data_IF_801683853662
#
_entry.id   IF_801683853662
#
_cell.length_a   1.000
_cell.length_b   1.000
_cell.length_c   1.000
_cell.angle_alpha   90.00
_cell.angle_beta   90.00
_cell.angle_gamma   90.00
#
_symmetry.space_group_name_H-M   'P 1'
#
loop_
_entity.id
_entity.type
_entity.pdbx_description
1 polymer ?
#
# COMPACT_ATOMS: atom_id res chain seq x y z
N UNK A 1 -6.42 19.62 11.97
CA UNK A 1 -6.04 18.74 11.14
C UNK A 1 -6.69 16.94 11.99
N UNK A 2 -7.77 16.40 10.90
CA UNK A 2 -8.34 15.28 11.29
C UNK A 2 -7.42 14.07 11.78
N UNK A 3 -6.57 13.69 12.34
CA UNK A 3 -5.92 12.49 12.67
C UNK A 3 -6.48 11.90 13.44
N UNK A 4 -7.52 10.98 13.80
CA UNK A 4 -7.82 10.33 14.80
C UNK A 4 -6.57 9.15 14.59
N UNK A 5 -5.84 9.02 15.42
CA UNK A 5 -5.25 7.85 16.01
C UNK A 5 -3.94 7.25 14.89
N UNK A 6 -3.07 8.70 13.93
CA UNK A 6 -2.09 7.94 13.57
C UNK A 6 -2.62 7.75 12.29
N UNK A 7 -3.79 7.35 11.58
CA UNK A 7 -4.48 7.53 10.21
C UNK A 7 -4.09 9.01 9.48
N UNK A 8 -3.97 9.30 8.27
CA UNK A 8 -4.14 10.18 7.55
C UNK A 8 -5.19 9.86 6.31
N UNK A 9 -5.47 11.31 5.52
CA UNK A 9 -6.42 11.26 4.79
C UNK A 9 -5.67 11.54 3.27
N UNK A 10 -5.91 10.91 2.19
CA UNK A 10 -5.68 11.32 0.93
C UNK A 10 -6.91 10.79 -0.62
N UNK A 11 -7.22 12.06 -0.90
CA UNK A 11 -8.24 12.27 -1.68
C UNK A 11 -9.89 11.24 -1.16
N UNK A 12 -10.08 10.45 -1.36
CA UNK A 12 -11.26 9.29 -1.25
C UNK A 12 -10.85 8.51 0.20
N UNK A 13 -9.43 7.94 0.82
CA UNK A 13 -9.16 7.12 1.45
C UNK A 13 -8.03 6.78 2.29
N UNK A 14 -7.87 6.77 3.61
CA UNK A 14 -7.32 7.03 4.66
C UNK A 14 -6.19 5.84 4.85
N UNK A 15 -5.23 5.75 4.60
CA UNK A 15 -3.64 5.49 5.31
C UNK A 15 -3.57 4.90 6.39
N UNK A 16 -2.34 4.13 7.10
CA UNK A 16 -2.18 3.85 7.97
C UNK A 16 -0.67 3.47 7.57
N UNK A 17 0.30 4.16 8.22
CA UNK A 17 1.55 3.51 8.40
C UNK A 17 2.55 2.90 9.02
N UNK A 18 2.54 2.10 9.26
CA UNK A 18 3.23 0.95 10.32
C UNK A 18 5.04 1.33 10.82
N UNK A 19 5.19 1.62 11.79
CA UNK A 19 6.86 1.52 12.56
C UNK A 19 7.31 0.50 12.30
N UNK A 20 6.14 -1.30 12.68
CA UNK A 20 6.87 -2.12 12.51
C UNK A 20 7.04 -3.00 11.83
N UNK A 21 8.45 -3.50 11.84
CA UNK A 21 9.53 -4.29 10.52
C UNK A 21 9.16 -5.58 10.49
N UNK A 22 8.26 -5.93 9.55
CA UNK A 22 7.35 -7.56 9.24
C UNK A 22 7.80 -7.51 7.83
N UNK A 23 7.68 -9.14 7.93
CA UNK A 23 7.16 -9.93 6.52
C UNK A 23 6.22 -9.02 5.70
N UNK A 24 5.79 -9.09 4.81
CA UNK A 24 4.88 -9.12 3.82
C UNK A 24 3.39 -9.62 4.04
N UNK A 25 3.84 -10.82 4.08
CA UNK A 25 2.70 -11.57 4.80
C UNK A 25 1.62 -11.08 5.95
N UNK A 26 2.83 -10.97 7.52
CA UNK A 26 2.60 -10.80 8.64
C UNK A 26 2.21 -8.84 8.57
N UNK A 27 2.82 -8.04 7.65
CA UNK A 27 2.05 -6.68 7.33
C UNK A 27 0.55 -6.66 6.54
N UNK A 28 0.40 -7.23 5.54
CA UNK A 28 -0.70 -7.53 5.23
C UNK A 28 -2.06 -8.09 6.25
N UNK A 29 -1.75 -8.96 7.39
CA UNK A 29 -2.21 -9.21 8.34
C UNK A 29 -2.38 -8.44 9.31
N UNK A 30 -1.40 -7.46 9.37
CA UNK A 30 -1.90 -6.68 10.57
C UNK A 30 -2.63 -5.53 10.35
N UNK A 31 -2.64 -4.77 8.74
CA UNK A 31 -3.55 -4.05 7.99
C UNK A 31 -5.07 -4.60 8.38
N UNK A 32 -5.17 -6.14 8.22
CA UNK A 32 -6.21 -6.69 8.14
C UNK A 32 -7.02 -6.81 9.64
N UNK A 33 -6.36 -7.04 10.61
CA UNK A 33 -6.79 -6.77 11.95
C UNK A 33 -7.05 -5.54 12.48
N UNK A 34 -6.83 -4.47 11.46
CA UNK A 34 -7.25 -3.08 11.33
C UNK A 34 -8.42 -2.67 10.61
N UNK A 35 -9.11 -3.25 10.06
CA UNK A 35 -9.95 -3.15 8.81
C UNK A 35 -9.56 -2.60 7.81
N UNK A 36 -8.23 -2.73 7.26
CA UNK A 36 -7.52 -2.06 6.42
C UNK A 36 -6.71 -3.67 5.21
N UNK A 37 -6.24 -3.01 4.14
CA UNK A 37 -5.32 -4.10 3.63
C UNK A 37 -4.17 -3.23 3.32
N UNK A 38 -2.88 -3.59 2.82
CA UNK A 38 -1.81 -2.87 2.02
C UNK A 38 -2.55 -2.07 0.74
N UNK A 39 -1.91 -1.32 0.45
CA UNK A 39 -1.82 -0.11 -0.51
C UNK A 39 -1.34 -0.08 -1.70
N UNK A 40 -2.82 -0.54 -2.37
CA UNK A 40 -2.76 0.04 -3.94
C UNK A 40 -2.35 0.91 -4.53
N UNK A 41 -1.62 1.35 -5.23
CA UNK A 41 -1.44 2.87 -5.80
C UNK A 41 -1.94 2.49 -7.26
N UNK A 42 -3.33 3.72 -7.50
CA UNK A 42 -3.85 3.49 -8.16
C UNK A 42 -4.11 4.81 -9.26
N UNK A 43 -3.22 5.70 -8.50
CA UNK A 43 -3.01 7.00 -8.94
C UNK A 43 -1.78 7.99 -8.79
N UNK A 44 -1.23 8.93 -9.60
CA UNK A 44 -0.30 9.39 -9.05
C UNK A 44 -0.19 10.33 -8.00
N UNK A 45 -1.15 11.11 -7.80
CA UNK A 45 -1.47 12.20 -6.48
C UNK A 45 -1.42 10.71 -5.27
N UNK A 46 -2.07 9.58 -5.11
CA UNK A 46 -1.64 8.44 -4.19
C UNK A 46 0.11 8.11 -3.77
N UNK A 47 0.28 7.82 -4.92
CA UNK A 47 1.87 7.39 -4.89
C UNK A 47 2.63 8.81 -4.72
N UNK A 48 2.42 10.28 -5.29
CA UNK A 48 3.20 10.96 -4.59
C UNK A 48 2.88 11.37 -2.75
N UNK A 49 1.88 11.30 -2.29
CA UNK A 49 1.84 11.26 -1.11
C UNK A 49 2.24 10.08 -0.13
N UNK A 50 2.15 8.98 -0.83
CA UNK A 50 2.68 7.78 0.23
C UNK A 50 3.92 8.30 -0.24
N UNK A 51 5.08 8.55 -0.91
CA UNK A 51 6.45 9.05 -1.02
C UNK A 51 6.94 9.76 0.08
N UNK A 52 5.82 10.87 -0.31
CA UNK A 52 5.94 12.15 0.91
C UNK A 52 6.28 11.93 2.43
N UNK A 53 4.76 10.46 2.72
CA UNK A 53 4.86 9.97 4.06
C UNK A 53 6.12 9.16 4.58
N UNK A 54 6.89 8.73 3.44
CA UNK A 54 7.55 8.09 3.94
C UNK A 54 8.94 8.44 4.42
N UNK A 55 9.15 9.60 3.92
CA UNK A 55 10.10 10.42 3.90
C UNK A 55 11.96 9.52 3.71
N UNK A 56 11.63 8.57 2.69
CA UNK A 56 13.05 8.39 2.47
C UNK A 56 12.84 6.64 2.91
N UNK A 57 11.91 6.19 3.85
CA UNK A 57 11.88 5.01 3.89
C UNK A 57 11.14 4.20 3.29
N UNK A 58 11.51 2.25 3.66
CA UNK A 58 10.38 1.50 3.30
C UNK A 58 9.31 1.02 3.52
N UNK A 59 8.74 0.91 3.03
CA UNK A 59 7.44 0.43 3.73
C UNK A 59 6.94 -1.09 2.83
N UNK A 60 5.77 -1.98 2.92
CA UNK A 60 5.16 -2.85 2.08
C UNK A 60 4.38 -2.61 1.99
N UNK A 61 4.27 -2.67 0.14
CA UNK A 61 2.35 -2.49 -0.31
C UNK A 61 1.78 -4.09 -1.07
N UNK A 62 1.17 -3.28 -1.34
CA UNK A 62 -0.33 -4.74 -1.98
C UNK A 62 0.15 -5.30 -3.42
N UNK A 63 1.53 -4.96 -3.37
CA UNK A 63 1.71 -5.62 -4.65
C UNK A 63 2.29 -7.07 -4.22
N UNK A 64 1.90 -8.32 -4.82
CA UNK A 64 2.26 -9.58 -4.76
C UNK A 64 2.95 -10.07 -6.31
N UNK A 65 3.59 -11.24 -6.10
CA UNK A 65 3.96 -11.84 -7.18
C UNK A 65 3.16 -13.17 -7.87
N UNK A 66 2.61 -13.65 -8.35
CA UNK A 66 0.97 -14.98 -8.68
C UNK A 66 2.39 -15.72 -9.49
N UNK A 67 2.72 -16.91 -8.59
CA UNK A 67 3.37 -17.97 -8.50
C UNK A 67 3.03 -18.84 -9.57
N UNK A 68 2.08 -18.76 -10.75
CA UNK A 68 1.35 -19.73 -11.68
C UNK A 68 1.60 -18.63 -12.61
N UNK A 69 1.13 -17.84 -12.71
CA UNK A 69 1.67 -16.61 -14.13
C UNK A 69 2.44 -16.16 -13.97
N UNK A 70 3.79 -16.02 -13.15
CA UNK A 70 4.75 -15.56 -12.84
C UNK A 70 4.82 -13.59 -12.51
N UNK A 71 3.77 -13.03 -12.79
CA UNK A 71 3.31 -12.13 -12.56
C UNK A 71 3.39 -11.28 -11.58
N UNK A 72 3.43 -9.70 -11.39
CA UNK A 72 3.28 -8.88 -10.51
C UNK A 72 1.77 -8.71 -10.67
N UNK A 73 0.82 -8.74 -9.52
CA UNK A 73 -0.77 -8.18 -9.31
C UNK A 73 -0.49 -7.23 -7.78
N UNK A 74 -1.87 -6.57 -8.31
CA UNK A 74 -2.45 -5.64 -7.39
C UNK A 74 -3.31 -6.89 -6.25
N UNK A 75 -3.73 -6.42 -4.88
CA UNK A 75 -4.42 -7.07 -3.66
C UNK A 75 -5.93 -7.08 -4.74
N UNK A 76 -6.59 -6.05 -5.44
CA UNK A 76 -7.60 -6.71 -6.13
C UNK A 76 -7.16 -6.85 -7.14
N UNK A 77 -6.57 -7.66 -8.13
CA UNK A 77 -6.37 -8.96 -9.34
C UNK A 77 -5.60 -7.92 -10.25
N UNK A 78 -5.42 -6.95 -10.23
CA UNK A 78 -5.54 -5.98 -11.63
C UNK A 78 -3.44 -6.28 -11.50
N UNK A 79 -3.26 -6.70 -12.96
CA UNK A 79 -1.58 -6.72 -13.20
C UNK A 79 -1.03 -5.17 -13.04
N UNK A 80 -0.16 -5.76 -12.37
CA UNK A 80 1.39 -4.59 -13.03
C UNK A 80 1.39 -4.42 -13.92
N UNK A 81 0.44 -3.24 -14.84
CA UNK A 81 1.06 -3.10 -16.05
C UNK A 81 2.20 -1.95 -15.95
N UNK A 82 3.41 -1.97 -16.53
CA UNK A 82 3.92 -0.61 -17.11
C UNK A 82 3.20 -0.18 -17.85
N UNK A 83 3.20 1.18 -17.75
CA UNK A 83 2.84 2.38 -18.68
C UNK A 83 3.84 2.62 -19.04
N UNK A 84 4.14 1.36 -19.59
CA UNK A 84 5.48 2.08 -21.44
C UNK A 84 4.89 3.02 -21.98
N UNK A 85 4.16 4.15 -21.78
CA UNK A 85 3.80 5.23 -23.21
C UNK A 85 5.32 6.01 -23.60
#
# INVERSE_FOLDING_TARGET
SNTTGGWRFCSSSIYYISTNQKSWTESRRYCRERGADLVIINSREEQEFIIKQLDDDEAWIGLSKDVTEGKWKWLDGTELTNSSG
#
